data_IF_530658648640
#
_entry.id   IF_530658648640
#
_cell.length_a   1.000
_cell.length_b   1.000
_cell.length_c   1.000
_cell.angle_alpha   90.00
_cell.angle_beta   90.00
_cell.angle_gamma   90.00
#
_symmetry.space_group_name_H-M   'P 1'
#
loop_
_entity.id
_entity.type
_entity.pdbx_description
1 polymer ?
#
# COMPACT_ATOMS: atom_id res chain seq x y z
N UNK A 1 -2.94 14.01 6.14
CA UNK A 1 -2.34 13.91 4.84
C UNK A 1 -1.10 12.25 4.95
N UNK A 2 -1.28 11.71 3.70
CA UNK A 2 -0.30 10.72 3.70
C UNK A 2 0.79 11.32 2.61
N UNK A 3 2.03 11.01 3.00
CA UNK A 3 3.10 11.12 1.90
C UNK A 3 4.21 10.22 1.47
N UNK A 4 3.75 9.49 0.54
CA UNK A 4 4.94 8.21 0.07
C UNK A 4 6.08 8.85 -0.77
N UNK A 5 7.02 8.33 0.04
CA UNK A 5 8.38 8.65 -1.17
C UNK A 5 9.00 8.21 -2.90
N UNK A 6 9.30 9.38 -3.74
CA UNK A 6 9.73 8.10 -4.68
C UNK A 6 10.62 7.12 -4.39
N UNK A 7 10.41 5.86 -5.40
CA UNK A 7 11.02 5.17 -5.17
C UNK A 7 11.16 4.08 -3.68
N UNK A 8 10.50 4.58 -3.17
CA UNK A 8 10.73 4.26 -1.30
C UNK A 8 11.65 4.33 -0.82
N UNK A 9 12.73 5.65 -1.60
CA UNK A 9 13.74 5.91 -0.42
C UNK A 9 13.76 7.27 0.31
N UNK A 10 14.05 6.80 1.23
CA UNK A 10 13.90 8.15 2.61
C UNK A 10 15.15 7.67 3.41
N UNK A 11 15.32 8.57 4.63
CA UNK A 11 16.15 8.79 5.27
C UNK A 11 15.49 8.91 6.90
N UNK A 12 16.11 8.89 7.99
CA UNK A 12 15.47 10.05 8.91
C UNK A 12 15.46 11.45 8.66
N UNK A 13 16.65 11.77 8.66
CA UNK A 13 16.23 13.32 8.09
C UNK A 13 15.09 13.92 7.54
N UNK A 14 14.66 13.13 6.24
CA UNK A 14 13.77 13.23 5.08
C UNK A 14 12.62 13.35 5.43
N UNK A 15 11.86 11.84 6.82
CA UNK A 15 11.32 11.54 7.38
C UNK A 15 10.60 12.65 8.51
N UNK A 16 11.72 13.04 9.26
CA UNK A 16 11.27 14.27 10.23
C UNK A 16 10.71 15.55 9.66
N UNK A 17 11.61 15.65 8.41
CA UNK A 17 11.21 17.25 7.64
C UNK A 17 9.64 16.98 7.10
N UNK A 18 9.11 15.79 6.60
CA UNK A 18 7.70 15.67 6.09
C UNK A 18 7.18 15.89 7.21
N UNK A 19 7.15 15.24 8.37
CA UNK A 19 6.26 15.05 9.56
C UNK A 19 6.43 16.38 9.94
N UNK A 20 7.50 16.96 9.84
CA UNK A 20 7.54 18.36 10.11
C UNK A 20 6.41 19.35 9.58
N UNK A 21 5.68 18.94 8.26
CA UNK A 21 4.93 19.73 7.60
C UNK A 21 3.38 19.22 7.95
N UNK A 22 3.25 18.14 8.95
CA UNK A 22 2.02 18.20 9.00
C UNK A 22 1.87 16.96 8.42
N UNK A 23 2.47 16.01 7.70
CA UNK A 23 2.37 15.13 6.90
C UNK A 23 2.81 13.06 7.04
N UNK A 24 2.04 12.85 7.54
CA UNK A 24 2.22 11.14 7.73
C UNK A 24 2.80 10.45 6.64
N UNK A 25 4.52 10.12 6.71
CA UNK A 25 5.32 9.78 5.40
C UNK A 25 4.79 7.87 5.78
N UNK A 26 4.81 7.60 4.55
CA UNK A 26 4.35 5.93 3.85
C UNK A 26 5.21 5.49 3.29
N UNK A 27 5.56 4.15 3.64
CA UNK A 27 6.19 3.20 2.95
C UNK A 27 5.22 1.91 2.17
N UNK A 28 5.85 1.23 1.41
CA UNK A 28 4.95 -0.58 1.20
C UNK A 28 5.94 -1.09 1.16
N UNK A 29 5.31 -2.60 1.53
CA UNK A 29 6.27 -3.69 1.71
C UNK A 29 5.68 -4.94 0.41
N UNK A 30 5.01 -4.78 0.03
CA UNK A 30 5.23 -5.21 -1.33
C UNK A 30 4.55 -4.56 -2.57
N UNK A 31 5.56 -4.83 -3.24
CA UNK A 31 5.83 -4.38 -4.95
C UNK A 31 5.10 -5.46 -5.59
N UNK A 32 3.89 -6.04 -6.42
CA UNK A 32 3.85 -6.90 -6.89
C UNK A 32 4.47 -6.93 -8.29
N UNK A 33 5.12 -5.91 -8.69
CA UNK A 33 5.73 -5.95 -10.19
C UNK A 33 7.33 -6.63 -9.69
N UNK A 34 8.02 -6.29 -8.81
CA UNK A 34 9.03 -6.65 -8.26
C UNK A 34 9.30 -8.36 -7.54
N UNK A 35 7.50 -9.17 -7.69
CA UNK A 35 7.37 -10.06 -7.19
C UNK A 35 7.41 -10.44 -5.89
N UNK A 36 7.23 -9.46 -4.90
CA UNK A 36 6.68 -9.26 -3.87
C UNK A 36 4.96 -9.46 -3.34
N UNK A 37 5.03 -10.45 -2.90
CA UNK A 37 3.98 -10.73 -2.20
C UNK A 37 3.17 -10.50 -0.95
N UNK A 38 1.97 -9.52 -1.25
CA UNK A 38 1.21 -9.18 0.05
C UNK A 38 1.40 -10.66 1.67
N UNK A 39 1.09 -9.66 2.33
CA UNK A 39 0.78 -10.54 3.65
C UNK A 39 -0.30 -9.77 4.32
N UNK A 40 -0.69 -10.43 5.32
CA UNK A 40 -1.66 -9.57 6.03
C UNK A 40 -0.82 -8.41 6.59
N UNK A 41 -1.66 -7.44 6.44
CA UNK A 41 -0.63 -5.88 7.11
C UNK A 41 -0.39 -5.24 5.93
N UNK A 42 0.05 -6.02 5.07
CA UNK A 42 0.54 -5.06 4.36
C UNK A 42 0.19 -4.10 3.64
N UNK A 43 1.14 -3.09 3.20
CA UNK A 43 0.76 -1.99 2.07
C UNK A 43 1.19 -1.54 0.48
N UNK A 44 -0.02 -2.51 0.11
CA UNK A 44 0.70 -2.86 -1.20
C UNK A 44 0.76 -1.88 -2.35
N UNK A 45 1.87 -1.54 -2.86
CA UNK A 45 2.31 -0.50 -3.90
C UNK A 45 2.19 -1.27 -5.19
N UNK A 46 1.59 -0.30 -6.01
CA UNK A 46 0.77 -0.64 -7.69
C UNK A 46 0.90 0.92 -8.58
N UNK A 47 1.71 0.82 -9.45
CA UNK A 47 1.66 1.84 -10.72
C UNK A 47 0.23 1.61 -10.96
N UNK A 48 -1.12 2.77 -11.03
CA UNK A 48 -1.97 2.62 -11.81
C UNK A 48 -2.23 3.41 -13.10
N UNK A 49 -0.67 4.13 -13.19
CA UNK A 49 -0.82 4.84 -14.36
C UNK A 49 -0.17 4.39 -15.86
N UNK A 50 -0.38 2.88 -15.74
CA UNK A 50 0.16 2.24 -16.93
C UNK A 50 1.83 1.94 -17.57
N UNK A 51 2.34 2.81 -16.38
CA UNK A 51 3.73 2.33 -16.90
C UNK A 51 4.17 1.11 -16.07
N UNK A 52 3.23 0.49 -15.61
CA UNK A 52 3.89 -0.97 -14.82
C UNK A 52 2.63 -1.99 -15.27
N UNK A 53 2.47 -1.98 -16.11
CA UNK A 53 1.43 -3.63 -16.28
C UNK A 53 1.83 -4.65 -16.02
N UNK A 54 2.56 -4.84 -15.49
CA UNK A 54 3.06 -6.14 -14.83
C UNK A 54 2.42 -5.92 -13.63
N UNK A 55 2.69 -4.96 -12.75
CA UNK A 55 2.29 -4.76 -10.98
C UNK A 55 0.96 -5.15 -10.96
N UNK A 56 -0.43 -4.71 -12.12
CA UNK A 56 -1.50 -4.70 -12.51
C UNK A 56 -2.00 -5.81 -12.63
N UNK A 57 -1.48 -6.65 -13.25
CA UNK A 57 -1.58 -8.24 -13.62
C UNK A 57 -1.62 -9.02 -12.45
N UNK A 58 -0.56 -9.20 -11.60
CA UNK A 58 -0.42 -9.60 -10.75
C UNK A 58 -1.19 -9.32 -9.29
N UNK A 59 -1.26 -8.13 -8.83
CA UNK A 59 -2.57 -7.35 -8.38
C UNK A 59 -3.50 -8.27 -8.28
N UNK A 60 -4.63 -8.45 -9.93
CA UNK A 60 -5.66 -8.76 -10.57
C UNK A 60 -5.46 -10.33 -9.92
N UNK A 61 -4.43 -11.36 -10.14
CA UNK A 61 -3.66 -12.46 -10.21
C UNK A 61 -4.34 -12.74 -8.62
N UNK A 62 -3.47 -11.85 -7.86
CA UNK A 62 -3.97 -12.26 -6.50
C UNK A 62 -5.26 -12.08 -5.90
N UNK A 63 -6.12 -10.96 -6.39
CA UNK A 63 -7.69 -11.16 -5.85
C UNK A 63 -8.28 -11.93 -6.68
N UNK A 64 -7.89 -12.41 -7.77
CA UNK A 64 -8.91 -13.57 -8.25
C UNK A 64 -8.60 -14.81 -7.37
N UNK A 65 -7.45 -15.06 -6.86
CA UNK A 65 -6.32 -16.28 -5.71
C UNK A 65 -7.85 -16.07 -4.61
N UNK A 66 -7.70 -15.37 -3.88
CA UNK A 66 -8.52 -14.84 -2.98
C UNK A 66 -10.01 -14.47 -2.68
N UNK A 67 -10.65 -14.92 -4.04
CA UNK A 67 -11.70 -14.12 -4.61
C UNK A 67 -12.97 -15.09 -2.89
N UNK A 68 -12.61 -16.13 -3.00
CA UNK A 68 -13.88 -17.05 -1.61
C UNK A 68 -13.44 -15.99 -0.34
N UNK A 69 -12.15 -15.74 -0.34
CA UNK A 69 -11.74 -15.04 1.06
C UNK A 69 -12.25 -13.89 1.49
N UNK A 70 -11.73 -12.93 -0.09
CA UNK A 70 -12.72 -11.25 -0.14
C UNK A 70 -14.36 -11.81 0.01
N UNK A 71 -14.98 -12.43 -0.63
CA UNK A 71 -16.49 -12.93 -0.27
C UNK A 71 -17.04 -13.16 1.03
N UNK A 72 -16.43 -13.75 1.86
CA UNK A 72 -16.56 -13.69 2.95
C UNK A 72 -15.94 -12.97 4.32
N UNK A 73 -15.33 -11.80 3.74
CA UNK A 73 -14.69 -11.11 4.62
C UNK A 73 -13.56 -11.75 5.48
N UNK A 74 -12.96 -12.56 5.07
CA UNK A 74 -11.73 -12.86 5.84
C UNK A 74 -10.60 -12.29 5.12
N UNK A 75 -10.55 -11.79 3.69
CA UNK A 75 -9.65 -11.02 3.51
C UNK A 75 -9.72 -10.19 2.90
N UNK A 76 -9.31 -8.29 3.38
CA UNK A 76 -9.95 -6.92 3.17
C UNK A 76 -8.91 -6.07 2.76
N UNK A 77 -9.30 -5.61 1.65
CA UNK A 77 -8.87 -4.25 0.94
C UNK A 77 -9.55 -3.25 1.95
N UNK A 78 -8.66 -2.44 2.75
CA UNK A 78 -9.08 -1.67 3.98
C UNK A 78 -8.43 -0.47 3.35
N UNK A 79 -8.66 1.25 3.24
CA UNK A 79 -8.55 2.35 2.87
C UNK A 79 -7.68 2.65 4.20
N UNK A 80 -6.74 3.29 4.17
CA UNK A 80 -5.62 3.87 4.68
C UNK A 80 -6.22 5.39 5.60
N UNK A 81 -7.32 5.84 4.85
CA UNK A 81 -7.60 6.69 5.62
C UNK A 81 -8.44 6.51 6.77
N UNK A 82 -9.21 5.20 6.66
CA UNK A 82 -10.00 4.57 7.94
C UNK A 82 -9.51 4.36 9.05
N UNK A 83 -7.90 3.81 8.81
CA UNK A 83 -7.32 3.53 10.23
C UNK A 83 -6.74 5.03 10.75
N UNK A 84 -6.74 6.09 10.49
CA UNK A 84 -6.61 7.36 11.22
C UNK A 84 -8.00 7.78 12.15
N UNK A 85 -8.80 7.31 11.74
CA UNK A 85 -9.98 7.75 12.75
C UNK A 85 -10.40 7.51 14.01
N UNK A 86 -9.95 8.20 14.76
CA UNK A 86 -10.54 7.87 16.25
C UNK A 86 -11.94 7.79 16.59
N UNK A 87 -11.52 6.28 17.49
CA UNK A 87 -13.19 6.37 18.12
C UNK A 87 -13.61 7.54 18.24
N UNK A 88 -14.42 8.30 18.67
CA UNK A 88 -15.38 9.02 19.48
C UNK A 88 -15.81 8.54 20.54
#
# INVERSE_FOLDING_TARGET
MFFRFPGLVADSALCSRVIGLGLIPIGSDSWPAKGQVPREGSIVLIHGNGNEPYGIKKFIELLHSKRNDILSKKWLLLDLRESITTDE
#
